data_IF_732451614694
#
_entry.id   IF_732451614694
#
_cell.length_a   1.000
_cell.length_b   1.000
_cell.length_c   1.000
_cell.angle_alpha   90.00
_cell.angle_beta   90.00
_cell.angle_gamma   90.00
#
_symmetry.space_group_name_H-M   'P 1'
#
loop_
_entity.id
_entity.type
_entity.pdbx_description
1 polymer ?
#
# COMPACT_ATOMS: atom_id res chain seq x y z
N UNK A 1 -10.40 -6.13 23.61
CA UNK A 1 -9.99 -6.69 24.61
C UNK A 1 -8.43 -6.86 23.75
N UNK A 2 -7.63 -5.45 24.08
CA UNK A 2 -6.00 -5.51 23.92
C UNK A 2 -5.43 -6.89 23.96
N UNK A 3 -4.28 -6.76 23.26
CA UNK A 3 -3.12 -7.80 23.59
C UNK A 3 -2.18 -7.24 24.50
N UNK A 4 -2.01 -7.39 25.58
CA UNK A 4 -1.47 -7.34 26.62
C UNK A 4 -0.09 -6.16 26.49
N UNK A 5 0.57 -6.55 25.72
CA UNK A 5 1.67 -5.63 24.67
C UNK A 5 1.39 -4.42 24.59
N UNK A 6 0.18 -3.98 23.97
CA UNK A 6 0.23 -3.00 23.91
C UNK A 6 -0.23 -1.79 24.76
N UNK A 7 -0.28 -2.42 26.11
CA UNK A 7 -0.93 -1.56 27.35
C UNK A 7 0.30 -1.17 27.74
N UNK A 8 1.42 -2.05 27.63
CA UNK A 8 2.63 -1.88 27.93
C UNK A 8 3.33 -0.47 27.77
N UNK A 9 3.54 -0.40 26.02
CA UNK A 9 4.12 0.40 25.18
C UNK A 9 2.99 1.82 25.85
N UNK A 10 1.54 1.53 25.90
CA UNK A 10 0.84 2.98 26.22
C UNK A 10 1.83 4.02 27.49
N UNK A 11 1.45 3.12 28.55
CA UNK A 11 2.72 3.42 29.83
C UNK A 11 3.69 3.98 29.73
N UNK A 12 4.96 3.09 29.25
CA UNK A 12 5.90 3.63 28.68
C UNK A 12 6.19 5.16 28.60
N UNK A 13 5.09 5.26 27.30
CA UNK A 13 4.73 6.73 26.67
C UNK A 13 4.70 7.68 27.35
N UNK A 14 3.38 7.06 28.64
CA UNK A 14 3.20 8.12 29.30
C UNK A 14 3.94 8.59 30.31
N UNK A 15 4.49 7.73 31.21
CA UNK A 15 6.04 7.84 31.85
C UNK A 15 6.97 8.13 31.54
N UNK A 16 7.67 8.43 30.29
CA UNK A 16 8.39 9.10 29.46
C UNK A 16 7.74 10.53 29.02
N UNK A 17 7.11 10.88 28.63
CA UNK A 17 6.27 12.08 28.77
C UNK A 17 5.64 12.77 30.11
N UNK A 18 6.05 12.46 31.02
CA UNK A 18 5.47 12.80 32.63
C UNK A 18 4.04 13.28 32.06
N UNK A 19 3.03 12.28 32.19
CA UNK A 19 1.92 12.13 31.61
C UNK A 19 0.85 11.07 32.18
N UNK A 20 1.04 10.73 33.78
CA UNK A 20 0.17 9.63 33.69
C UNK A 20 -0.99 9.72 33.74
N UNK A 21 -1.64 10.45 33.58
CA UNK A 21 -3.05 10.83 33.58
C UNK A 21 -4.11 11.35 32.65
N UNK A 22 -3.27 11.32 31.57
CA UNK A 22 -3.52 11.75 29.99
C UNK A 22 -4.80 10.61 29.72
N UNK A 23 -5.68 11.74 29.00
CA UNK A 23 -6.93 10.79 28.58
C UNK A 23 -6.57 10.01 27.41
N UNK A 24 -6.70 9.13 27.28
CA UNK A 24 -6.88 7.82 26.46
C UNK A 24 -7.88 7.70 25.71
N UNK A 25 -7.65 8.41 23.99
CA UNK A 25 -8.82 8.12 23.03
C UNK A 25 -8.72 6.80 22.66
N UNK A 26 -9.53 5.96 21.93
CA UNK A 26 -9.34 5.15 21.35
C UNK A 26 -10.26 4.89 20.53
N UNK A 27 -10.18 4.05 19.16
CA UNK A 27 -10.96 4.11 18.02
C UNK A 27 -10.64 2.61 18.02
N UNK A 28 -12.22 1.52 17.30
CA UNK A 28 -11.89 1.01 16.24
C UNK A 28 -10.96 0.78 15.12
N UNK A 29 -10.21 -0.19 14.69
CA UNK A 29 -9.14 -0.26 13.47
C UNK A 29 -10.39 -0.88 12.35
N UNK A 30 -11.22 -1.02 12.66
CA UNK A 30 -12.63 -1.26 11.61
C UNK A 30 -12.35 -0.30 10.68
N UNK A 31 -12.85 -0.95 9.39
CA UNK A 31 -12.88 0.06 8.06
C UNK A 31 -13.95 -1.12 7.21
N UNK A 32 -15.32 -0.74 7.74
CA UNK A 32 -16.13 -1.30 7.32
C UNK A 32 -16.51 -1.68 5.73
N UNK A 33 -15.57 -0.47 5.21
CA UNK A 33 -15.78 -0.17 3.49
C UNK A 33 -14.40 -0.81 2.57
N UNK A 34 -13.99 -1.26 3.30
CA UNK A 34 -12.73 -2.62 3.17
C UNK A 34 -13.63 -3.93 3.03
N UNK A 35 -13.20 -4.48 1.70
CA UNK A 35 -13.25 -6.26 1.29
C UNK A 35 -12.24 -6.75 1.46
N UNK A 36 -11.75 -7.87 2.24
CA UNK A 36 -10.99 -8.43 2.33
C UNK A 36 -11.15 -10.26 1.59
N UNK A 37 -10.34 -10.23 0.51
CA UNK A 37 -10.52 -11.88 -0.07
C UNK A 37 -8.62 -12.11 -0.43
N UNK A 38 -8.85 -13.23 0.00
CA UNK A 38 -7.32 -14.39 -0.47
C UNK A 38 -7.70 -15.27 -1.18
N UNK A 39 -7.22 -15.36 -2.53
CA UNK A 39 -6.91 -15.89 -4.00
C UNK A 39 -5.49 -16.39 -3.71
N UNK A 40 -5.95 -17.90 -4.11
CA UNK A 40 -4.73 -18.53 -4.03
C UNK A 40 -3.72 -18.53 -5.46
N UNK A 41 -2.62 -18.44 -5.37
CA UNK A 41 -1.81 -18.20 -6.48
C UNK A 41 -1.91 -19.56 -7.94
N UNK A 42 -2.05 -19.11 -8.65
CA UNK A 42 -1.61 -19.98 -9.58
C UNK A 42 -0.16 -19.89 -10.19
N UNK A 43 -0.18 -20.64 -11.18
CA UNK A 43 1.24 -20.98 -11.54
C UNK A 43 1.75 -19.78 -12.73
N UNK A 44 0.60 -18.92 -12.82
CA UNK A 44 1.07 -18.02 -13.74
C UNK A 44 0.66 -16.34 -12.91
N UNK A 45 1.31 -16.37 -11.78
CA UNK A 45 0.52 -15.22 -10.95
C UNK A 45 0.90 -13.72 -11.52
N UNK A 46 1.12 -13.25 -12.63
CA UNK A 46 1.33 -12.10 -12.93
C UNK A 46 0.31 -12.22 -14.29
N UNK A 47 -0.37 -13.61 -15.03
CA UNK A 47 -1.60 -13.38 -15.74
C UNK A 47 -2.89 -12.95 -15.18
N UNK A 48 -2.45 -13.95 -13.64
CA UNK A 48 -3.52 -13.75 -13.01
C UNK A 48 -4.13 -12.38 -12.38
N UNK A 49 -3.11 -11.84 -12.02
CA UNK A 49 -3.06 -10.32 -11.66
C UNK A 49 -3.60 -9.20 -12.97
N UNK A 50 -2.81 -9.66 -13.69
CA UNK A 50 -3.74 -9.11 -15.23
C UNK A 50 -5.05 -8.98 -14.90
N UNK A 51 -5.45 -10.16 -15.37
CA UNK A 51 -7.01 -10.57 -15.45
C UNK A 51 -7.65 -9.95 -14.17
N UNK A 52 -7.46 -10.44 -13.15
CA UNK A 52 -7.82 -9.59 -11.66
C UNK A 52 -8.28 -8.09 -12.03
N UNK A 53 -7.51 -7.51 -12.31
CA UNK A 53 -7.88 -5.99 -12.72
C UNK A 53 -8.20 -5.51 -13.68
N UNK A 54 -8.34 -6.31 -14.75
CA UNK A 54 -9.18 -6.33 -15.95
C UNK A 54 -10.10 -6.42 -15.89
N UNK A 55 -10.70 -7.56 -15.16
CA UNK A 55 -12.47 -7.72 -14.87
C UNK A 55 -12.65 -6.60 -14.08
N UNK A 56 -11.97 -6.53 -12.89
CA UNK A 56 -12.69 -6.00 -11.53
C UNK A 56 -11.93 -4.17 -11.34
N UNK A 57 -11.38 -3.97 -11.90
CA UNK A 57 -10.39 -2.76 -11.37
C UNK A 57 -10.03 -1.61 -12.63
N UNK A 58 -10.75 -2.01 -13.78
CA UNK A 58 -10.33 -1.40 -15.02
C UNK A 58 -10.17 0.32 -14.40
N UNK A 59 -9.62 1.05 -14.93
CA UNK A 59 -9.39 2.25 -14.81
C UNK A 59 -9.89 2.68 -13.88
N UNK A 60 -9.26 2.21 -12.33
CA UNK A 60 -9.42 2.20 -10.88
C UNK A 60 -7.80 2.77 -10.40
N UNK A 61 -7.47 3.81 -9.48
CA UNK A 61 -6.92 3.61 -8.53
C UNK A 61 -6.08 2.34 -7.77
N UNK A 62 -4.75 2.23 -7.63
CA UNK A 62 -4.45 0.69 -6.94
C UNK A 62 -3.20 0.88 -6.45
N UNK A 63 -2.65 0.25 -5.26
CA UNK A 63 -1.32 0.01 -4.88
C UNK A 63 -1.30 -1.96 -5.26
N UNK A 64 -0.11 -2.17 -5.59
CA UNK A 64 0.45 -3.88 -5.64
C UNK A 64 1.61 -3.77 -4.91
N UNK A 65 1.14 -4.45 -3.84
CA UNK A 65 2.26 -4.30 -2.70
C UNK A 65 3.31 -6.04 -3.39
N UNK A 66 4.42 -5.98 -3.56
CA UNK A 66 5.32 -6.83 -3.64
C UNK A 66 6.37 -6.84 -2.68
N UNK A 67 7.29 -8.43 -2.74
CA UNK A 67 8.06 -8.67 -1.77
C UNK A 67 9.24 -7.52 -1.82
N UNK A 68 9.51 -7.99 -3.27
CA UNK A 68 11.43 -7.61 -3.43
C UNK A 68 11.50 -5.96 -4.56
N UNK A 69 12.08 -5.22 -4.05
CA UNK A 69 12.50 -4.23 -5.24
C UNK A 69 12.59 -4.44 -6.78
N UNK A 70 13.22 -5.89 -7.35
CA UNK A 70 13.05 -6.07 -8.82
C UNK A 70 11.74 -7.04 -8.75
N UNK A 71 10.76 -7.14 -8.01
CA UNK A 71 9.52 -7.65 -8.40
C UNK A 71 8.69 -6.35 -8.55
N UNK A 72 8.94 -5.57 -7.83
CA UNK A 72 8.06 -4.27 -7.96
C UNK A 72 8.29 -4.09 -9.69
N UNK A 73 9.69 -3.65 -10.41
CA UNK A 73 9.91 -3.63 -11.50
C UNK A 73 8.76 -4.45 -12.67
N UNK A 74 9.50 -5.56 -12.00
CA UNK A 74 9.28 -6.90 -12.91
C UNK A 74 7.49 -6.91 -13.25
N UNK A 75 6.64 -6.48 -12.16
CA UNK A 75 5.35 -6.62 -12.51
C UNK A 75 4.55 -5.25 -13.28
N UNK A 76 5.53 -4.39 -12.92
CA UNK A 76 5.26 -3.30 -13.41
C UNK A 76 5.21 -2.99 -14.62
N UNK A 77 6.12 -3.93 -15.22
CA UNK A 77 6.69 -4.18 -16.88
C UNK A 77 5.57 -4.53 -17.28
N UNK A 78 5.01 -5.87 -16.66
CA UNK A 78 4.29 -6.80 -17.16
C UNK A 78 3.09 -6.11 -17.43
N UNK A 79 2.20 -5.48 -16.12
CA UNK A 79 1.13 -4.85 -16.11
C UNK A 79 1.09 -3.31 -17.61
N UNK A 80 2.18 -3.00 -17.50
CA UNK A 80 2.22 -1.58 -19.09
C UNK A 80 2.38 -2.72 -20.27
N UNK A 81 2.97 -3.43 -20.29
CA UNK A 81 3.33 -3.99 -21.83
C UNK A 81 2.19 -5.00 -22.57
N UNK A 82 1.99 -5.84 -21.18
CA UNK A 82 1.30 -6.92 -21.67
C UNK A 82 -0.47 -6.75 -21.53
N UNK A 83 -0.57 -5.83 -20.76
CA UNK A 83 -2.11 -5.48 -20.03
C UNK A 83 -2.36 -4.03 -20.44
N UNK A 84 -1.97 -3.44 -20.57
CA UNK A 84 -1.93 -1.85 -21.12
C UNK A 84 -2.30 -0.86 -19.96
N UNK A 85 -1.98 -1.18 -18.84
CA UNK A 85 -2.23 -0.21 -17.32
C UNK A 85 -1.49 0.41 -17.30
N UNK A 86 -1.98 1.42 -16.96
CA UNK A 86 -0.56 2.51 -16.72
C UNK A 86 0.24 2.56 -15.19
N UNK A 87 1.24 2.07 -15.21
CA UNK A 87 1.87 1.38 -13.37
C UNK A 87 2.92 1.94 -13.35
N UNK A 88 3.38 2.38 -12.41
CA UNK A 88 4.80 2.58 -11.90
C UNK A 88 4.97 1.91 -11.08
N UNK A 89 6.67 1.69 -10.60
CA UNK A 89 7.13 0.92 -9.17
C UNK A 89 8.02 1.84 -8.51
N UNK A 90 7.62 1.89 -7.12
CA UNK A 90 8.36 2.61 -6.21
C UNK A 90 8.99 1.20 -5.57
N UNK A 91 9.88 1.68 -4.62
CA UNK A 91 10.72 1.33 -3.32
C UNK A 91 11.98 1.67 -2.88
N UNK A 92 12.79 1.78 -2.07
CA UNK A 92 13.69 2.21 -1.60
C UNK A 92 15.04 2.47 -2.31
N UNK A 93 15.09 1.89 -2.95
CA UNK A 93 16.15 2.15 -4.07
C UNK A 93 16.75 3.23 -5.21
N UNK A 94 15.04 3.28 -5.30
CA UNK A 94 14.93 4.44 -6.27
C UNK A 94 15.18 5.77 -5.58
N UNK A 95 16.12 6.55 -6.25
CA UNK A 95 16.43 8.32 -5.88
C UNK A 95 15.57 9.07 -5.47
N UNK A 96 15.51 9.71 -4.46
CA UNK A 96 14.39 10.55 -3.58
C UNK A 96 13.50 11.51 -4.65
N UNK A 97 14.39 11.68 -5.80
CA UNK A 97 13.42 12.54 -6.77
C UNK A 97 11.81 12.01 -7.66
N UNK A 98 12.89 10.40 -7.89
CA UNK A 98 12.08 9.73 -8.47
C UNK A 98 10.40 8.87 -7.75
N UNK A 99 11.05 9.06 -6.66
CA UNK A 99 10.07 8.62 -5.50
C UNK A 99 9.14 9.57 -5.25
N UNK A 100 9.29 10.94 -5.13
CA UNK A 100 8.41 12.07 -5.17
C UNK A 100 7.73 12.20 -6.56
N UNK A 101 8.35 12.18 -7.82
CA UNK A 101 7.41 12.12 -8.97
C UNK A 101 6.53 10.81 -9.41
N UNK A 102 6.98 9.96 -8.72
CA UNK A 102 5.97 8.21 -8.77
C UNK A 102 4.95 8.69 -7.97
N UNK A 103 5.11 9.12 -6.52
CA UNK A 103 3.91 9.63 -5.55
C UNK A 103 3.11 10.87 -6.53
N UNK A 104 3.58 11.88 -6.76
CA UNK A 104 3.01 12.76 -8.11
C UNK A 104 1.82 12.46 -8.69
N UNK A 105 2.04 11.43 -9.69
CA UNK A 105 1.85 11.41 -10.75
C UNK A 105 0.65 10.14 -10.42
N UNK A 106 1.00 9.34 -9.47
CA UNK A 106 -0.25 8.22 -9.22
C UNK A 106 -1.16 9.44 -8.06
N UNK A 107 -0.82 10.27 -7.81
CA UNK A 107 -1.89 11.06 -6.86
C UNK A 107 -2.62 11.77 -7.88
N UNK A 108 -1.95 12.48 -8.66
CA UNK A 108 -2.95 13.10 -9.94
C UNK A 108 -3.68 11.93 -10.94
N UNK A 109 -3.60 11.00 -10.86
CA UNK A 109 -4.28 10.34 -11.69
C UNK A 109 -3.54 9.94 -13.18
N UNK A 110 -2.48 10.09 -13.65
CA UNK A 110 -1.77 10.06 -14.41
C UNK A 110 -0.80 8.56 -14.55
N UNK A 111 -0.36 8.18 -13.32
CA UNK A 111 0.01 6.89 -12.77
C UNK A 111 -1.71 5.95 -12.52
N UNK A 112 -2.46 5.27 -12.36
CA UNK A 112 -3.31 4.77 -12.12
C UNK A 112 -2.74 3.20 -10.61
N UNK A 113 -1.91 2.61 -10.85
CA UNK A 113 -0.99 1.59 -10.24
C UNK A 113 0.10 1.71 -9.95
N UNK A 114 0.36 1.39 -8.47
CA UNK A 114 1.92 1.57 -8.26
C UNK A 114 2.40 -0.03 -7.42
N UNK A 115 3.11 0.23 -7.91
CA UNK A 115 3.35 -1.80 -7.79
C UNK A 115 4.81 -1.16 -7.30
N UNK A 116 4.99 -1.65 -5.36
CA UNK A 116 5.53 -1.23 -4.43
C UNK A 116 6.00 -2.21 -3.25
N UNK A 117 7.20 -1.73 -2.76
CA UNK A 117 7.29 -2.70 -1.36
C UNK A 117 6.94 -1.88 -0.33
N UNK A 118 6.74 -2.34 0.71
CA UNK A 118 6.53 -1.37 2.26
C UNK A 118 6.78 0.27 2.40
N UNK A 119 8.35 0.48 1.69
CA UNK A 119 8.61 2.27 1.70
C UNK A 119 7.43 2.87 0.97
N UNK A 120 6.64 2.44 0.65
CA UNK A 120 5.04 3.21 -0.10
C UNK A 120 4.21 3.27 0.95
N UNK A 121 3.83 4.46 1.72
CA UNK A 121 3.26 4.04 2.68
C UNK A 121 2.76 5.71 3.82
N UNK A 122 4.20 6.14 3.93
CA UNK A 122 4.49 7.13 5.20
C UNK A 122 3.53 8.43 3.63
N UNK A 123 2.69 8.94 4.43
CA UNK A 123 2.24 10.15 3.99
C UNK A 123 1.82 9.90 2.48
N UNK A 124 0.76 9.07 2.00
CA UNK A 124 -0.38 8.74 1.21
C UNK A 124 -1.62 8.99 1.79
N UNK A 125 -2.17 9.87 0.81
CA UNK A 125 -3.75 10.11 1.57
C UNK A 125 -3.87 10.74 -0.09
N UNK A 126 -4.85 9.59 -0.92
CA UNK A 126 -5.61 9.41 -1.95
C UNK A 126 -6.99 9.30 -1.37
N UNK A 127 -7.94 10.31 -1.45
CA UNK A 127 -9.19 9.68 -1.08
C UNK A 127 -9.97 8.29 -1.70
N UNK A 128 -10.01 8.12 -3.15
CA UNK A 128 -10.35 7.26 -4.08
C UNK A 128 -9.53 6.30 -4.73
N UNK A 129 -9.09 5.57 -3.43
CA UNK A 129 -7.59 3.95 -2.93
C UNK A 129 -8.77 3.43 -2.73
#
# INVERSE_FOLDING_TARGET
MFPMSEMDLLQDVMKALRIPHALVLERSFDRPNLKYEVVGKTKEPLKQLGKLLMDRFKNQSGIVYCLSKSECSEVSKFLNEKCKFKTEYYHAGLAPRQRVAVQKRWHTGEVHIVCATIAFGMGIDKPDL
#
